data_IF_214131847493
#
_entry.id   IF_214131847493
#
_cell.length_a   1.000
_cell.length_b   1.000
_cell.length_c   1.000
_cell.angle_alpha   90.00
_cell.angle_beta   90.00
_cell.angle_gamma   90.00
#
_symmetry.space_group_name_H-M   'P 1'
#
loop_
_entity.id
_entity.type
_entity.pdbx_description
1 polymer ?
#
# COMPACT_ATOMS: atom_id res chain seq x y z
N UNK A 1 -15.91 20.12 60.66
CA UNK A 1 -15.76 18.72 60.11
C UNK A 1 -15.56 19.25 58.37
N UNK A 2 -15.96 20.49 58.25
CA UNK A 2 -15.56 21.08 56.61
C UNK A 2 -14.25 21.40 56.13
N UNK A 3 -13.51 21.86 57.31
CA UNK A 3 -12.03 22.28 56.64
C UNK A 3 -11.14 21.33 56.24
N UNK A 4 -11.22 19.82 56.58
CA UNK A 4 -10.16 18.81 56.25
C UNK A 4 -10.96 18.18 54.80
N UNK A 5 -12.59 18.75 54.54
CA UNK A 5 -12.45 18.64 53.49
C UNK A 5 -12.39 19.43 51.84
N UNK A 6 -12.15 20.48 52.38
CA UNK A 6 -11.69 21.75 50.92
C UNK A 6 -10.01 21.37 50.86
N UNK A 7 -9.35 21.31 52.10
CA UNK A 7 -7.96 21.22 52.39
C UNK A 7 -7.15 19.93 51.45
N UNK A 8 -8.32 18.81 51.43
CA UNK A 8 -8.08 17.80 50.18
C UNK A 8 -8.64 18.15 48.87
N UNK A 9 -9.75 18.44 48.86
CA UNK A 9 -9.70 19.23 47.16
C UNK A 9 -8.93 19.99 46.53
N UNK A 10 -8.18 20.66 47.55
CA UNK A 10 -7.04 21.92 46.87
C UNK A 10 -5.99 20.50 46.55
N UNK A 11 -5.63 19.50 47.39
CA UNK A 11 -4.69 18.66 47.06
C UNK A 11 -4.47 17.79 46.10
N UNK A 12 -5.86 17.41 45.70
CA UNK A 12 -5.90 16.50 44.95
C UNK A 12 -5.60 17.66 43.20
N UNK A 13 -6.11 18.52 43.32
CA UNK A 13 -6.00 19.72 42.31
C UNK A 13 -4.79 20.31 41.74
N UNK A 14 -3.88 20.34 43.01
CA UNK A 14 -2.73 20.36 42.67
C UNK A 14 -1.95 18.87 41.98
N UNK A 15 -2.29 17.66 42.76
CA UNK A 15 -1.53 16.48 42.62
C UNK A 15 -2.03 16.46 40.34
N UNK A 16 -3.27 16.91 40.18
CA UNK A 16 -3.78 16.79 39.15
C UNK A 16 -2.92 17.89 37.75
N UNK A 17 -2.53 18.56 38.43
CA UNK A 17 -1.77 20.02 37.95
C UNK A 17 -0.46 19.61 37.93
N UNK A 18 0.32 18.87 38.28
CA UNK A 18 1.85 18.37 38.26
C UNK A 18 1.76 17.07 37.52
N UNK A 19 0.84 16.20 37.71
CA UNK A 19 0.63 15.40 36.05
C UNK A 19 0.36 15.63 35.42
N UNK A 20 -0.34 16.62 35.09
CA UNK A 20 -0.79 17.27 33.57
C UNK A 20 0.66 18.20 33.08
N UNK A 21 1.64 18.73 34.13
CA UNK A 21 2.63 19.12 33.61
C UNK A 21 3.71 18.07 33.05
N UNK A 22 3.77 17.33 33.57
CA UNK A 22 4.98 15.93 33.69
C UNK A 22 4.18 15.09 32.32
N UNK A 23 3.11 14.89 31.98
CA UNK A 23 2.67 14.65 30.80
C UNK A 23 3.06 15.95 29.62
N UNK A 24 2.99 17.06 29.65
CA UNK A 24 3.42 18.11 28.27
C UNK A 24 5.10 17.92 28.48
N UNK A 25 5.47 17.75 29.71
CA UNK A 25 7.05 17.58 29.22
C UNK A 25 7.78 15.83 28.98
N UNK A 26 6.26 14.99 28.88
CA UNK A 26 6.66 13.69 27.95
C UNK A 26 6.74 13.70 26.86
N UNK A 27 5.40 14.94 26.55
CA UNK A 27 5.13 14.95 25.19
C UNK A 27 6.47 15.61 24.65
N UNK A 28 6.31 16.30 24.74
CA UNK A 28 7.91 17.85 24.71
C UNK A 28 8.93 16.69 24.20
N UNK A 29 9.40 15.81 25.07
CA UNK A 29 10.96 14.93 24.91
C UNK A 29 10.19 14.12 23.91
N UNK A 30 9.29 13.65 23.63
CA UNK A 30 8.69 12.49 22.34
C UNK A 30 9.05 13.90 20.90
N UNK A 31 8.40 14.75 20.78
CA UNK A 31 8.28 15.83 20.21
C UNK A 31 9.98 15.40 19.63
N UNK A 32 10.54 16.01 20.70
CA UNK A 32 12.26 16.35 20.41
C UNK A 32 12.38 15.44 20.08
N UNK A 33 12.41 14.12 20.13
CA UNK A 33 13.07 12.78 20.01
C UNK A 33 12.89 12.23 18.50
N UNK A 34 11.20 12.64 17.85
CA UNK A 34 11.16 12.70 16.83
C UNK A 34 11.73 13.27 15.47
N UNK A 35 11.70 14.60 16.37
CA UNK A 35 12.53 15.89 15.18
C UNK A 35 13.45 15.33 15.30
N UNK A 36 14.44 14.98 15.88
CA UNK A 36 15.70 14.66 16.18
C UNK A 36 15.79 13.42 14.73
N UNK A 37 15.32 12.14 15.33
CA UNK A 37 14.99 11.09 14.29
C UNK A 37 15.13 11.45 13.15
N UNK A 38 14.11 12.51 12.77
CA UNK A 38 13.55 12.30 11.58
C UNK A 38 14.82 13.93 10.64
N UNK A 39 15.66 14.33 11.23
CA UNK A 39 16.50 15.36 10.88
C UNK A 39 17.44 14.22 10.64
N UNK A 40 18.22 13.25 11.41
CA UNK A 40 18.94 12.10 11.26
C UNK A 40 18.85 11.46 9.85
N UNK A 41 17.31 10.84 9.76
CA UNK A 41 17.15 10.65 8.54
C UNK A 41 17.42 11.31 7.34
N UNK A 42 16.76 13.04 7.29
CA UNK A 42 16.97 13.34 6.28
C UNK A 42 18.63 13.77 5.84
N UNK A 43 19.19 13.90 7.51
CA UNK A 43 20.88 14.23 6.74
C UNK A 43 21.33 12.81 5.95
N UNK A 44 21.27 11.39 6.18
CA UNK A 44 21.51 10.36 5.41
C UNK A 44 20.60 10.51 4.19
N UNK A 45 19.79 10.79 3.86
CA UNK A 45 19.14 11.08 2.55
C UNK A 45 19.61 12.14 1.36
N UNK A 46 20.28 13.38 2.43
CA UNK A 46 21.23 14.21 1.56
C UNK A 46 22.85 13.34 1.31
N UNK A 47 23.29 13.24 2.19
CA UNK A 47 24.59 11.94 2.01
C UNK A 47 24.66 11.06 0.86
N UNK A 48 23.23 10.63 0.83
CA UNK A 48 22.94 9.34 -0.46
C UNK A 48 23.80 9.89 -2.25
N UNK A 49 24.63 9.31 -2.19
CA UNK A 49 25.03 9.17 -3.98
C UNK A 49 23.88 9.15 -4.51
N UNK A 50 23.83 10.43 -5.29
CA UNK A 50 22.78 10.01 -6.44
C UNK A 50 23.26 9.91 -8.04
N UNK A 51 23.16 9.48 -9.04
CA UNK A 51 23.21 9.03 -10.78
C UNK A 51 22.44 10.16 -11.27
N UNK A 52 22.61 10.11 -12.53
CA UNK A 52 21.81 11.20 -13.30
C UNK A 52 20.70 10.37 -14.00
N UNK A 53 19.43 10.72 -13.97
CA UNK A 53 19.11 10.43 -14.83
C UNK A 53 18.51 9.74 -16.04
N UNK A 54 19.87 10.23 -16.72
CA UNK A 54 19.91 9.62 -18.39
C UNK A 54 20.83 8.54 -17.95
N UNK A 55 21.74 8.16 -16.81
CA UNK A 55 22.87 6.82 -16.63
C UNK A 55 21.84 5.92 -16.27
N UNK A 56 20.90 6.43 -15.18
CA UNK A 56 19.73 5.61 -14.60
C UNK A 56 18.84 4.87 -15.35
N UNK A 57 18.49 6.16 -16.43
CA UNK A 57 17.94 5.19 -17.82
C UNK A 57 18.65 4.08 -18.91
N UNK A 58 19.73 4.76 -18.81
CA UNK A 58 20.76 3.97 -20.00
C UNK A 58 21.12 2.55 -18.88
N UNK A 59 21.10 2.36 -17.80
CA UNK A 59 21.35 0.94 -17.05
C UNK A 59 19.97 0.39 -16.80
N UNK A 60 18.87 0.93 -16.85
CA UNK A 60 17.71 0.47 -17.37
C UNK A 60 17.52 -0.82 -18.76
N UNK A 61 17.36 0.13 -19.65
CA UNK A 61 17.79 -0.34 -21.19
C UNK A 61 18.86 -1.62 -21.27
N UNK A 62 20.08 -1.26 -20.88
CA UNK A 62 20.71 -1.99 -21.06
C UNK A 62 20.35 -3.51 -20.12
N UNK A 63 19.91 -3.44 -19.19
CA UNK A 63 19.66 -4.28 -18.47
C UNK A 63 18.22 -5.56 -18.92
N UNK A 64 17.38 -4.53 -19.81
CA UNK A 64 16.05 -4.99 -20.60
C UNK A 64 16.63 -6.00 -22.13
N UNK A 65 17.51 -5.01 -22.37
CA UNK A 65 17.97 -5.54 -23.75
C UNK A 65 19.12 -6.58 -23.76
N UNK A 66 20.13 -6.31 -23.01
CA UNK A 66 20.90 -7.16 -23.10
C UNK A 66 21.10 -8.22 -21.71
N UNK A 67 21.28 -7.79 -20.44
CA UNK A 67 21.47 -8.96 -19.37
C UNK A 67 20.50 -9.46 -19.09
N UNK A 68 18.98 -9.76 -19.69
CA UNK A 68 18.18 -10.05 -19.16
C UNK A 68 17.78 -11.13 -20.07
N UNK A 69 18.28 -12.42 -19.40
CA UNK A 69 18.58 -13.73 -19.80
C UNK A 69 16.89 -14.62 -19.61
N UNK A 70 16.10 -14.17 -19.49
CA UNK A 70 14.51 -14.51 -19.53
C UNK A 70 13.90 -14.11 -20.44
N UNK A 71 13.03 -14.91 -20.63
CA UNK A 71 11.62 -14.05 -21.58
C UNK A 71 10.80 -14.00 -21.07
N UNK A 72 10.37 -12.58 -21.43
CA UNK A 72 9.12 -12.16 -20.72
C UNK A 72 7.94 -12.01 -21.44
N UNK A 73 7.32 -13.12 -21.01
CA UNK A 73 5.89 -13.47 -21.99
C UNK A 73 4.93 -12.28 -22.24
N UNK A 74 4.91 -11.33 -20.77
CA UNK A 74 4.07 -10.43 -21.27
C UNK A 74 4.48 -9.38 -21.78
N UNK A 75 5.16 -9.88 -22.79
CA UNK A 75 5.53 -8.48 -23.97
C UNK A 75 5.99 -9.16 -25.22
N UNK A 76 4.91 -9.84 -25.66
CA UNK A 76 5.04 -10.72 -26.83
C UNK A 76 5.41 -10.27 -28.24
N UNK A 77 5.41 -8.92 -28.29
CA UNK A 77 6.49 -8.18 -29.62
C UNK A 77 7.73 -8.44 -29.18
N UNK A 78 8.29 -8.55 -28.49
CA UNK A 78 9.46 -9.03 -28.50
C UNK A 78 9.88 -10.30 -27.76
N UNK A 79 9.95 -10.98 -27.24
CA UNK A 79 10.16 -12.33 -26.68
C UNK A 79 8.76 -13.54 -27.28
N UNK A 80 7.58 -13.34 -28.16
CA UNK A 80 6.71 -14.52 -28.42
C UNK A 80 5.67 -14.68 -27.18
N UNK A 81 5.15 -15.71 -27.45
CA UNK A 81 3.66 -16.02 -26.96
C UNK A 81 4.53 -17.08 -26.09
N UNK A 82 4.17 -17.57 -24.88
CA UNK A 82 4.87 -18.78 -24.40
C UNK A 82 3.95 -19.73 -24.97
N UNK A 83 4.44 -21.05 -25.18
CA UNK A 83 4.35 -22.52 -25.52
C UNK A 83 2.91 -22.79 -24.85
N UNK A 84 2.17 -23.29 -25.64
CA UNK A 84 0.94 -24.12 -24.86
C UNK A 84 0.99 -25.18 -23.74
N UNK A 85 0.50 -24.65 -22.70
CA UNK A 85 0.42 -25.79 -21.55
C UNK A 85 1.26 -25.17 -20.73
N UNK A 86 2.48 -24.16 -20.92
CA UNK A 86 3.08 -23.30 -19.99
C UNK A 86 2.92 -22.17 -19.33
N UNK A 87 1.33 -21.76 -19.12
CA UNK A 87 0.95 -20.73 -18.64
C UNK A 87 -0.14 -21.78 -18.08
N UNK A 88 0.14 -21.78 -16.88
CA UNK A 88 -1.31 -22.16 -15.60
C UNK A 88 -2.81 -21.98 -16.09
N UNK A 89 -2.88 -20.95 -16.59
CA UNK A 89 -4.38 -19.82 -16.83
C UNK A 89 -5.07 -20.61 -18.18
N UNK A 90 -3.97 -20.69 -19.25
CA UNK A 90 -4.77 -21.85 -20.51
C UNK A 90 -5.13 -23.15 -20.49
N UNK A 91 -4.52 -23.44 -19.01
CA UNK A 91 -4.69 -24.84 -19.13
C UNK A 91 -6.25 -25.32 -19.12
N UNK A 92 -6.99 -24.48 -18.64
CA UNK A 92 -8.56 -24.88 -18.35
C UNK A 92 -8.50 -23.80 -19.85
N UNK A 93 -9.10 -24.60 -21.10
CA UNK A 93 -10.99 -23.97 -21.57
C UNK A 93 -12.23 -24.34 -20.90
N UNK A 94 -11.79 -23.35 -19.86
CA UNK A 94 -13.13 -23.46 -19.44
C UNK A 94 -14.02 -22.62 -20.36
N UNK A 95 -14.96 -23.24 -21.39
CA UNK A 95 -15.52 -22.58 -21.83
C UNK A 95 -16.25 -21.52 -21.44
N UNK A 96 -15.80 -20.58 -21.68
CA UNK A 96 -16.47 -18.91 -21.56
C UNK A 96 -17.34 -18.55 -22.90
N UNK A 97 -18.61 -19.43 -22.26
CA UNK A 97 -19.16 -19.29 -22.91
C UNK A 97 -19.44 -18.04 -24.05
N UNK A 98 -18.84 -17.78 -24.94
CA UNK A 98 -19.51 -16.59 -25.84
C UNK A 98 -21.22 -16.69 -25.81
N UNK A 99 -21.69 -16.40 -24.92
CA UNK A 99 -23.01 -15.48 -25.30
C UNK A 99 -22.95 -15.04 -26.56
N UNK A 100 -23.50 -15.33 -27.66
CA UNK A 100 -23.55 -14.72 -28.79
C UNK A 100 -24.95 -14.26 -28.47
N UNK A 101 -24.89 -12.92 -28.06
CA UNK A 101 -26.05 -12.21 -28.17
C UNK A 101 -26.83 -11.85 -29.87
N UNK A 102 -27.26 -13.22 -29.91
CA UNK A 102 -27.93 -13.75 -31.29
C UNK A 102 -29.63 -12.98 -30.25
N UNK A 103 -29.74 -12.03 -30.93
CA UNK A 103 -31.28 -11.39 -30.06
C UNK A 103 -32.32 -12.20 -30.99
N UNK A 104 -33.24 -13.68 -30.34
CA UNK A 104 -34.09 -13.97 -30.57
C UNK A 104 -35.37 -13.73 -29.27
N UNK A 105 -36.03 -12.48 -29.93
CA UNK A 105 -37.47 -12.79 -29.63
C UNK A 105 -37.74 -14.12 -29.40
N UNK A 106 -38.20 -15.04 -28.20
CA UNK A 106 -39.57 -15.79 -28.01
C UNK A 106 -39.38 -15.98 -26.44
N UNK A 107 -40.60 -15.76 -26.52
CA UNK A 107 -41.60 -15.35 -25.42
C UNK A 107 -41.55 -16.62 -24.19
N UNK A 108 -41.77 -17.06 -22.87
CA UNK A 108 -42.23 -17.44 -22.02
C UNK A 108 -40.75 -18.81 -21.45
N UNK A 109 -40.09 -18.70 -20.65
CA UNK A 109 -39.81 -19.46 -19.20
C UNK A 109 -39.17 -18.70 -18.14
N UNK A 110 -39.78 -19.04 -16.94
CA UNK A 110 -39.73 -18.45 -15.91
C UNK A 110 -38.46 -18.40 -15.22
N UNK A 111 -37.50 -17.12 -15.21
CA UNK A 111 -36.90 -15.95 -14.01
C UNK A 111 -36.49 -17.53 -12.95
N UNK A 112 -35.03 -17.87 -13.07
CA UNK A 112 -34.15 -18.44 -11.92
C UNK A 112 -32.80 -17.77 -12.34
N UNK A 113 -32.44 -16.33 -12.03
CA UNK A 113 -31.40 -16.01 -11.03
C UNK A 113 -30.37 -15.70 -11.76
N UNK A 114 -29.70 -14.38 -11.88
CA UNK A 114 -28.16 -14.18 -12.39
C UNK A 114 -28.18 -13.38 -10.95
N UNK A 115 -26.65 -13.68 -9.92
CA UNK A 115 -26.86 -12.47 -8.70
C UNK A 115 -26.00 -11.32 -9.60
N UNK A 116 -26.88 -10.28 -9.22
CA UNK A 116 -26.38 -8.99 -9.02
C UNK A 116 -25.47 -8.68 -7.88
N UNK A 117 -24.12 -8.56 -8.01
CA UNK A 117 -23.07 -7.97 -6.93
C UNK A 117 -23.42 -6.29 -6.40
N UNK A 118 -23.70 -6.51 -5.29
CA UNK A 118 -23.92 -5.15 -4.18
C UNK A 118 -22.56 -5.33 -3.61
#
# INVERSE_FOLDING_TARGET
MEGSVQQQKQTYAAINSNNNLQLKYKINYLKLKRINELNQNLKKELLRERITSSNASLQIINYTNDLFQGKDYTVPSLYGYPAPGINPLNTKKQPFSQQNISSSNNANAMDQGCCAIM
#
